data_IF_174404868489
#
_entry.id   IF_174404868489
#
_cell.length_a   1.000
_cell.length_b   1.000
_cell.length_c   1.000
_cell.angle_alpha   90.00
_cell.angle_beta   90.00
_cell.angle_gamma   90.00
#
_symmetry.space_group_name_H-M   'P 1'
#
loop_
_entity.id
_entity.type
_entity.pdbx_description
1 polymer ?
#
# COMPACT_ATOMS: atom_id res chain seq x y z
N UNK A 1 -2.11 13.70 37.50
CA UNK A 1 -3.13 13.50 37.04
C UNK A 1 -3.05 13.32 35.12
N UNK A 2 -2.59 12.59 34.41
CA UNK A 2 -1.85 13.31 32.86
C UNK A 2 -3.10 13.62 31.80
N UNK A 3 -2.49 14.88 31.37
CA UNK A 3 -3.33 15.75 30.83
C UNK A 3 -3.54 15.58 29.29
N UNK A 4 -2.76 14.30 28.72
CA UNK A 4 -2.30 13.93 27.28
C UNK A 4 -3.02 12.06 27.24
N UNK A 5 -4.08 11.33 28.46
CA UNK A 5 -4.43 10.03 27.55
C UNK A 5 -5.31 9.87 26.82
N UNK A 6 -5.59 11.38 26.60
CA UNK A 6 -7.02 11.80 25.69
C UNK A 6 -6.91 11.78 23.67
N UNK A 7 -5.95 11.94 23.44
CA UNK A 7 -5.76 11.92 21.73
C UNK A 7 -4.69 10.80 21.27
N UNK A 8 -5.31 9.84 21.45
CA UNK A 8 -5.18 9.25 20.05
C UNK A 8 -5.59 9.48 18.53
N UNK A 9 -4.36 9.78 18.36
CA UNK A 9 -4.62 10.71 16.50
C UNK A 9 -5.44 9.68 15.62
N UNK A 10 -6.45 10.15 15.39
CA UNK A 10 -7.83 9.61 14.57
C UNK A 10 -7.62 10.71 13.68
N UNK A 11 -5.78 10.19 12.91
CA UNK A 11 -5.47 10.27 11.27
C UNK A 11 -4.30 8.99 10.68
N UNK A 12 -4.97 7.90 11.32
CA UNK A 12 -3.96 6.98 11.16
C UNK A 12 -3.91 6.04 10.18
N UNK A 13 -5.04 5.85 8.88
CA UNK A 13 -5.63 5.11 8.00
C UNK A 13 -4.63 6.30 6.38
N UNK A 14 -5.97 7.11 6.57
CA UNK A 14 -5.59 7.37 4.92
C UNK A 14 -4.55 8.28 4.38
N UNK A 15 -3.49 8.31 5.40
CA UNK A 15 -2.64 9.18 4.34
C UNK A 15 -1.29 8.16 4.31
N UNK A 16 -1.15 6.98 5.11
CA UNK A 16 -0.10 5.60 5.33
C UNK A 16 -0.81 4.70 4.05
N UNK A 17 -2.51 4.36 4.02
CA UNK A 17 -2.59 3.93 2.69
C UNK A 17 -2.19 4.19 1.26
N UNK A 18 -2.75 5.94 1.37
CA UNK A 18 -2.78 6.63 0.00
C UNK A 18 -1.08 6.67 -0.52
N UNK A 19 -0.02 7.02 0.57
CA UNK A 19 1.57 6.73 0.47
C UNK A 19 1.87 4.72 0.01
N UNK A 20 1.21 4.42 0.66
CA UNK A 20 1.33 2.93 -0.20
C UNK A 20 0.58 2.33 -1.42
N UNK A 21 -0.25 3.23 -1.99
CA UNK A 21 -0.70 3.05 -3.06
C UNK A 21 0.35 3.47 -4.16
N UNK A 22 0.78 5.03 -3.49
CA UNK A 22 1.76 5.65 -4.23
C UNK A 22 3.27 4.42 -4.81
N UNK A 23 3.33 4.00 -3.94
CA UNK A 23 5.08 3.29 -3.85
C UNK A 23 4.37 2.13 -4.83
N UNK A 24 3.22 1.61 -4.77
CA UNK A 24 2.34 0.18 -5.50
C UNK A 24 2.61 1.04 -7.40
N UNK A 25 2.07 2.17 -7.33
CA UNK A 25 1.44 2.46 -8.50
C UNK A 25 3.17 3.21 -9.34
N UNK A 26 3.89 3.64 -8.32
CA UNK A 26 5.59 3.82 -8.83
C UNK A 26 6.01 2.88 -9.28
N UNK A 27 6.39 1.72 -8.41
CA UNK A 27 6.72 0.52 -8.88
C UNK A 27 5.97 -0.13 -10.17
N UNK A 28 5.11 -0.32 -10.57
CA UNK A 28 4.53 -0.56 -11.74
C UNK A 28 4.48 0.08 -13.20
N UNK A 29 4.75 1.74 -12.76
CA UNK A 29 5.21 2.29 -13.69
C UNK A 29 6.87 2.19 -14.22
N UNK A 30 7.29 1.90 -13.46
CA UNK A 30 8.44 1.47 -13.29
C UNK A 30 8.91 0.09 -14.58
N UNK A 31 8.12 -0.91 -13.93
CA UNK A 31 7.67 -1.75 -15.11
C UNK A 31 7.35 -1.52 -16.58
N UNK A 32 7.84 -2.08 -17.52
CA UNK A 32 7.58 -1.34 -19.11
C UNK A 32 6.67 -1.73 -19.45
N UNK A 33 5.49 -0.84 -19.99
CA UNK A 33 4.07 -0.81 -20.48
C UNK A 33 3.68 -2.60 -20.88
N UNK A 34 2.38 -2.99 -19.61
CA UNK A 34 2.15 -4.11 -20.10
C UNK A 34 2.81 -5.44 -19.42
N UNK A 35 3.77 -5.28 -19.09
CA UNK A 35 4.77 -6.19 -17.81
C UNK A 35 4.02 -6.10 -16.20
N UNK A 36 4.24 -7.59 -15.87
CA UNK A 36 3.38 -7.97 -14.89
C UNK A 36 4.87 -7.68 -13.68
N UNK A 37 4.57 -7.50 -12.62
CA UNK A 37 5.33 -6.97 -11.32
C UNK A 37 4.49 -8.09 -10.11
N UNK A 38 5.61 -9.16 -9.56
CA UNK A 38 5.54 -9.86 -8.55
C UNK A 38 4.61 -9.02 -7.46
N UNK A 39 3.81 -10.28 -6.81
CA UNK A 39 2.70 -9.72 -5.69
C UNK A 39 4.02 -9.30 -4.29
N UNK A 40 5.04 -10.05 -4.21
CA UNK A 40 5.52 -10.43 -3.36
C UNK A 40 6.37 -8.61 -3.02
N UNK A 41 7.12 -8.70 -4.73
CA UNK A 41 7.62 -7.10 -4.68
C UNK A 41 6.89 -5.87 -4.66
N UNK A 42 5.76 -5.83 -4.58
CA UNK A 42 4.26 -4.83 -4.69
C UNK A 42 4.21 -4.91 -3.05
N UNK A 43 4.04 -6.11 -2.45
CA UNK A 43 3.79 -5.88 -0.98
C UNK A 43 4.99 -5.08 0.14
N UNK A 44 6.49 -5.36 -0.89
CA UNK A 44 7.35 -4.77 -0.11
C UNK A 44 7.45 -3.06 0.02
N UNK A 45 7.25 -3.06 -1.74
CA UNK A 45 6.87 -1.72 -1.50
C UNK A 45 5.75 -0.87 -0.95
N UNK A 46 4.75 -1.46 -0.66
CA UNK A 46 3.69 -0.66 0.07
C UNK A 46 4.10 -0.81 1.59
N UNK A 47 4.94 -1.71 2.13
CA UNK A 47 5.63 -2.06 3.18
C UNK A 47 6.17 -0.66 3.95
N UNK A 48 7.11 -0.47 3.03
CA UNK A 48 7.72 0.82 3.16
C UNK A 48 7.21 2.18 3.54
N UNK A 49 5.73 2.32 3.03
CA UNK A 49 5.08 3.66 3.93
C UNK A 49 4.59 3.54 4.86
N UNK A 50 4.52 2.41 5.63
CA UNK A 50 3.74 1.85 7.08
C UNK A 50 5.75 2.46 7.74
N UNK A 51 6.39 2.07 7.77
CA UNK A 51 7.84 2.35 8.06
C UNK A 51 8.27 3.39 8.01
N UNK A 52 7.87 4.17 6.94
CA UNK A 52 8.59 5.96 6.85
C UNK A 52 7.12 6.84 7.55
N UNK A 53 5.71 6.34 7.87
CA UNK A 53 5.05 7.28 8.23
C UNK A 53 4.23 7.06 9.40
N UNK A 54 4.79 6.34 10.83
CA UNK A 54 4.64 5.99 11.92
C UNK A 54 5.63 5.80 12.85
N UNK A 55 5.58 6.55 13.68
CA UNK A 55 6.49 6.81 15.11
C UNK A 55 5.53 5.48 16.10
N UNK A 56 5.74 4.58 15.79
CA UNK A 56 4.88 3.50 16.17
C UNK A 56 5.40 2.25 14.72
N UNK A 57 4.39 1.05 15.49
CA UNK A 57 5.01 -0.23 14.43
C UNK A 57 3.89 -0.42 13.13
N UNK A 58 4.62 -0.28 12.33
CA UNK A 58 3.75 -0.77 11.01
C UNK A 58 2.51 -1.37 10.67
N UNK A 59 1.53 -1.33 10.03
CA UNK A 59 0.17 -1.72 9.83
C UNK A 59 0.61 -3.16 9.14
N UNK A 60 0.61 -4.29 9.56
CA UNK A 60 0.53 -5.57 8.68
C UNK A 60 -0.16 -6.15 7.58
N UNK A 61 -1.45 -5.39 7.88
CA UNK A 61 -2.17 -5.58 6.57
C UNK A 61 -2.78 -4.27 5.69
N UNK A 62 -1.88 -3.32 5.89
CA UNK A 62 -2.07 -1.84 5.00
C UNK A 62 -1.30 -2.76 3.91
N UNK A 63 -0.35 -3.18 3.17
CA UNK A 63 -0.02 -3.42 1.74
C UNK A 63 -1.25 -4.42 1.24
N UNK A 64 -1.53 -5.50 1.84
CA UNK A 64 -2.57 -5.94 1.32
C UNK A 64 -3.81 -5.30 0.91
N UNK A 65 -4.16 -4.46 1.66
CA UNK A 65 -5.38 -3.43 1.83
C UNK A 65 -5.10 -2.53 0.98
N UNK A 66 -3.84 -2.20 0.89
CA UNK A 66 -3.54 -1.23 -0.42
C UNK A 66 -3.94 -2.04 -2.30
N UNK A 67 -3.25 -2.94 -2.19
CA UNK A 67 -3.51 -3.97 -3.09
C UNK A 67 -4.97 -4.25 -3.64
N UNK A 68 -5.91 -4.66 -2.77
CA UNK A 68 -7.39 -4.69 -2.98
C UNK A 68 -8.01 -3.31 -3.21
N UNK A 69 -7.88 -2.16 -2.55
CA UNK A 69 -8.41 -1.23 -3.30
C UNK A 69 -8.02 -1.03 -4.47
N UNK A 70 -6.69 -0.81 -4.93
CA UNK A 70 -6.48 -0.70 -6.22
C UNK A 70 -6.71 -1.66 -7.08
N UNK A 71 -6.88 -2.82 -7.03
CA UNK A 71 -7.74 -3.60 -7.87
C UNK A 71 -9.06 -3.21 -7.82
N UNK A 72 -10.13 -3.12 -6.79
CA UNK A 72 -11.21 -2.20 -6.52
C UNK A 72 -11.84 -1.22 -6.98
N UNK A 73 -10.67 -0.39 -7.34
CA UNK A 73 -10.70 1.09 -8.40
C UNK A 73 -10.45 0.69 -9.56
N UNK A 74 -10.24 -0.35 -10.14
CA UNK A 74 -9.47 -0.78 -11.43
C UNK A 74 -8.13 -0.10 -12.16
N UNK A 75 -6.92 0.55 -10.86
CA UNK A 75 -6.06 1.40 -11.53
C UNK A 75 -5.16 0.34 -11.44
N UNK A 76 -5.09 -1.01 -11.12
CA UNK A 76 -4.12 -2.13 -11.35
C UNK A 76 -5.13 -3.44 -11.65
N UNK A 77 -4.51 -4.73 -12.67
CA UNK A 77 -5.17 -5.51 -12.86
C UNK A 77 -4.21 -6.72 -12.65
N UNK A 78 -5.20 -8.02 -12.73
CA UNK A 78 -4.01 -9.35 -12.20
C UNK A 78 -5.04 -10.39 -13.53
N UNK A 79 -4.13 -11.43 -14.24
CA UNK A 79 -4.60 -12.45 -14.95
C UNK A 79 -4.50 -13.85 -14.02
N UNK A 80 -3.73 -13.74 -12.91
CA UNK A 80 -3.24 -14.90 -12.72
C UNK A 80 -3.38 -14.96 -10.31
N UNK A 81 -4.67 -14.72 -10.29
CA UNK A 81 -5.16 -15.24 -8.78
C UNK A 81 -4.42 -14.17 -8.23
N UNK A 82 -4.05 -12.70 -8.44
CA UNK A 82 -3.09 -12.12 -7.99
C UNK A 82 -1.34 -12.46 -7.39
N UNK A 83 -1.17 -13.36 -8.14
CA UNK A 83 0.20 -13.64 -8.14
C UNK A 83 1.25 -12.61 -9.20
N UNK A 84 0.50 -12.29 -9.96
CA UNK A 84 1.54 -10.97 -10.43
C UNK A 84 -0.09 -9.68 -10.63
N UNK A 85 0.72 -8.41 -10.72
CA UNK A 85 -0.17 -7.42 -10.63
C UNK A 85 0.48 -6.50 -11.86
N UNK A 86 -0.55 -5.91 -12.75
CA UNK A 86 0.17 -4.61 -14.13
C UNK A 86 -1.08 -3.21 -13.99
N UNK A 87 -0.44 -2.76 -14.48
CA UNK A 87 -1.27 -1.51 -14.85
C UNK A 87 -2.50 -1.97 -15.66
N UNK A 88 -3.35 -1.76 -16.47
CA UNK A 88 -5.00 -2.02 -17.13
C UNK A 88 -4.33 -1.75 -18.61
#
# INVERSE_FOLDING_TARGET
ADIHAGRRRTQAWHGTDRQARGLVMARLREAADGQSVDAGELVACATRAGVRSSGGAPDPDQPARALATLLADGLIATDDDGATYRLP
#
